data_IF_908124742203
#
_entry.id   IF_908124742203
#
_cell.length_a   1.000
_cell.length_b   1.000
_cell.length_c   1.000
_cell.angle_alpha   90.00
_cell.angle_beta   90.00
_cell.angle_gamma   90.00
#
_symmetry.space_group_name_H-M   'P 1'
#
loop_
_entity.id
_entity.type
_entity.pdbx_description
1 polymer ?
#
# COMPACT_ATOMS: atom_id res chain seq x y z
N UNK A 1 5.89 17.84 -1.05
CA UNK A 1 5.85 18.27 0.68
C UNK A 1 7.75 18.77 0.80
N UNK A 2 8.04 19.94 1.02
CA UNK A 2 9.07 20.88 1.34
C UNK A 2 8.79 20.80 3.08
N UNK A 3 10.00 20.59 3.60
CA UNK A 3 10.04 20.81 4.76
C UNK A 3 9.95 19.52 5.84
N UNK A 4 9.48 18.20 5.28
CA UNK A 4 9.82 16.75 5.72
C UNK A 4 11.26 16.21 5.60
N UNK A 5 10.96 15.69 7.27
CA UNK A 5 12.45 15.32 7.21
C UNK A 5 12.68 13.75 6.41
N UNK A 6 14.08 13.63 5.72
CA UNK A 6 14.62 12.85 5.39
C UNK A 6 13.90 11.76 4.69
N UNK A 7 13.40 10.74 6.20
CA UNK A 7 12.88 9.64 6.63
C UNK A 7 11.56 9.61 7.38
N UNK A 8 10.54 10.44 7.09
CA UNK A 8 9.19 11.19 7.93
C UNK A 8 8.45 9.67 8.14
N UNK A 9 7.95 9.29 9.56
CA UNK A 9 7.12 8.19 10.03
C UNK A 9 5.73 8.51 9.32
N UNK A 10 5.47 7.38 8.16
CA UNK A 10 4.66 7.66 7.69
C UNK A 10 3.35 6.28 8.18
N UNK A 11 1.97 6.54 8.42
CA UNK A 11 0.72 5.70 8.81
C UNK A 11 -0.34 5.94 8.13
N UNK A 12 -1.17 4.83 8.79
CA UNK A 12 -2.76 4.86 7.57
C UNK A 12 -3.66 5.25 8.96
N UNK A 13 -3.40 4.63 9.82
CA UNK A 13 -4.29 4.75 11.24
C UNK A 13 -3.06 4.17 12.36
N UNK A 14 -4.05 4.70 13.67
CA UNK A 14 -3.24 3.86 14.90
C UNK A 14 -4.28 3.53 16.05
N UNK A 15 -3.91 3.37 16.69
CA UNK A 15 -4.40 3.23 18.20
C UNK A 15 -5.27 3.63 18.78
N UNK A 16 -5.11 5.44 18.06
CA UNK A 16 -6.47 6.84 18.54
C UNK A 16 -6.81 7.03 17.40
N UNK A 17 -8.52 7.60 17.94
CA UNK A 17 -9.07 7.63 16.61
C UNK A 17 -9.20 8.87 16.05
N UNK A 18 -8.15 9.85 16.71
CA UNK A 18 -7.74 11.32 15.80
C UNK A 18 -6.78 10.67 14.72
N UNK A 19 -6.60 9.77 14.45
CA UNK A 19 -5.93 9.36 12.88
C UNK A 19 -6.85 8.74 12.18
N UNK A 20 -8.22 8.56 12.18
CA UNK A 20 -9.06 8.19 12.05
C UNK A 20 -9.41 6.72 12.48
N UNK A 21 -10.25 5.95 11.66
CA UNK A 21 -10.46 4.63 11.83
C UNK A 21 -9.42 3.60 11.31
N UNK A 22 -9.73 2.18 11.53
CA UNK A 22 -8.86 1.25 10.78
C UNK A 22 -9.20 1.27 9.41
N UNK A 23 -7.99 1.15 8.71
CA UNK A 23 -8.05 1.18 7.59
C UNK A 23 -9.13 0.82 6.56
N UNK A 24 -9.38 -0.71 6.82
CA UNK A 24 -10.29 -1.24 6.52
C UNK A 24 -11.89 -0.66 6.87
N UNK A 25 -11.90 0.17 7.49
CA UNK A 25 -13.04 1.00 8.02
C UNK A 25 -12.98 2.08 7.09
N UNK A 26 -11.84 3.00 6.85
CA UNK A 26 -11.76 3.88 5.94
C UNK A 26 -12.42 4.30 4.60
N UNK A 27 -11.68 2.82 4.54
CA UNK A 27 -11.75 2.16 2.95
C UNK A 27 -13.31 1.41 2.49
N UNK A 28 -14.34 1.61 3.60
CA UNK A 28 -15.34 0.79 3.69
C UNK A 28 -15.64 -0.56 2.98
N UNK A 29 -14.33 -1.00 3.62
CA UNK A 29 -14.21 -2.91 3.04
C UNK A 29 -14.07 -2.93 1.61
N UNK A 30 -13.39 -2.33 0.94
CA UNK A 30 -13.06 -2.83 -0.18
C UNK A 30 -11.58 -2.86 -0.43
N UNK A 31 -11.50 -4.49 -0.82
CA UNK A 31 -10.19 -4.81 -0.65
C UNK A 31 -9.39 -4.39 -1.66
N UNK A 32 -9.76 -3.43 -2.99
CA UNK A 32 -8.69 -2.85 -4.17
C UNK A 32 -8.36 -1.54 -3.36
N UNK A 33 -9.36 -1.10 -2.65
CA UNK A 33 -8.77 0.56 -2.09
C UNK A 33 -7.77 0.44 -0.90
N UNK A 34 -8.31 -0.73 -0.35
CA UNK A 34 -7.26 -1.72 0.95
C UNK A 34 -5.93 -2.04 0.24
N UNK A 35 -5.73 -2.30 -0.68
CA UNK A 35 -4.36 -2.32 -1.46
C UNK A 35 -3.79 -1.39 -1.75
N UNK A 36 -4.52 -0.49 -2.59
CA UNK A 36 -3.90 0.97 -2.87
C UNK A 36 -3.33 1.66 -1.35
N UNK A 37 -4.01 1.30 -0.34
CA UNK A 37 -3.86 2.02 0.71
C UNK A 37 -2.52 1.76 1.43
N UNK A 38 -2.30 0.04 1.37
CA UNK A 38 -1.05 -0.05 1.82
C UNK A 38 0.26 -0.12 1.04
N UNK A 39 -0.35 0.15 -0.68
CA UNK A 39 1.02 0.35 -1.20
C UNK A 39 1.30 1.85 -0.95
N UNK A 40 0.30 2.85 -0.51
CA UNK A 40 0.77 4.29 -0.81
C UNK A 40 1.68 4.82 0.52
N UNK A 41 1.92 3.98 1.44
CA UNK A 41 2.51 3.82 2.23
C UNK A 41 3.90 3.06 2.65
N UNK A 42 3.88 1.92 2.01
CA UNK A 42 4.64 1.02 1.76
C UNK A 42 5.87 0.91 0.14
N UNK A 43 5.32 1.96 -0.36
CA UNK A 43 6.14 2.47 -1.82
C UNK A 43 6.51 3.95 -1.90
N UNK A 44 5.94 5.10 -0.41
CA UNK A 44 6.30 6.19 -0.57
C UNK A 44 7.92 5.83 0.75
N UNK A 45 8.98 7.03 -0.05
CA UNK A 45 10.20 7.22 1.23
C UNK A 45 9.52 6.99 2.49
N UNK A 46 10.65 7.11 3.52
CA UNK A 46 10.59 7.13 4.81
C UNK A 46 9.92 5.66 5.32
N UNK A 47 9.71 5.68 7.08
CA UNK A 47 9.58 4.53 7.41
C UNK A 47 7.85 4.40 7.86
N UNK A 48 7.56 3.63 7.11
CA UNK A 48 5.98 2.74 7.47
C UNK A 48 5.89 2.11 8.57
N UNK A 49 4.78 2.60 9.16
CA UNK A 49 4.30 2.35 10.25
C UNK A 49 2.85 1.64 10.49
N UNK A 50 3.05 0.10 10.26
CA UNK A 50 1.68 -0.62 10.31
C UNK A 50 1.01 -0.68 11.80
N UNK A 51 -0.21 -0.59 12.10
CA UNK A 51 -1.40 -0.79 13.21
C UNK A 51 -1.43 -2.20 12.86
N UNK A 52 -1.03 -2.93 14.01
CA UNK A 52 -1.35 -4.73 13.87
C UNK A 52 -2.96 -4.86 13.02
N UNK A 53 -3.11 -5.73 12.07
CA UNK A 53 -4.39 -6.31 11.76
C UNK A 53 -4.44 -5.32 10.52
N UNK A 54 -4.08 -4.04 10.12
CA UNK A 54 -4.17 -3.79 8.81
C UNK A 54 -3.79 -4.96 7.56
N UNK A 55 -3.10 -5.90 7.58
CA UNK A 55 -2.19 -6.24 6.90
C UNK A 55 -3.26 -7.89 6.96
N UNK A 56 -4.41 -7.85 7.46
CA UNK A 56 -5.57 -8.83 7.62
C UNK A 56 -6.81 -8.09 7.07
N UNK A 57 -7.26 -6.84 6.71
CA UNK A 57 -8.44 -5.96 6.95
C UNK A 57 -9.01 -5.98 8.19
N UNK A 58 -8.48 -5.96 8.96
CA UNK A 58 -8.98 -5.89 10.37
C UNK A 58 -9.64 -4.62 10.76
N UNK A 59 -11.01 -4.89 10.62
CA UNK A 59 -12.12 -3.78 11.61
C UNK A 59 -12.15 -2.87 12.98
N UNK A 60 -12.67 -2.23 13.02
CA UNK A 60 -12.84 -1.16 14.47
C UNK A 60 -14.28 -2.65 14.87
N UNK A 61 -14.65 -2.54 16.48
CA UNK A 61 -15.42 -3.35 16.81
C UNK A 61 -16.28 -1.43 17.35
N UNK A 62 -17.76 -1.16 16.41
CA UNK A 62 -18.50 -0.33 16.55
C UNK A 62 -19.14 -0.48 18.34
N UNK A 63 -19.23 -1.44 18.88
CA UNK A 63 -19.81 -1.38 19.96
C UNK A 63 -18.91 -0.79 21.06
N UNK A 64 -17.76 -0.69 21.01
CA UNK A 64 -16.97 -0.47 21.91
C UNK A 64 -17.01 1.45 21.64
N UNK A 65 -16.57 1.80 22.49
CA UNK A 65 -16.77 3.60 22.93
C UNK A 65 -15.07 4.09 22.73
N UNK A 66 -15.28 4.69 21.92
CA UNK A 66 -13.70 6.04 21.72
C UNK A 66 -12.99 4.90 20.90
N UNK A 67 -11.76 4.82 21.72
CA UNK A 67 -10.18 4.31 21.08
C UNK A 67 -10.23 2.95 21.47
N UNK A 68 -11.13 2.24 21.63
CA UNK A 68 -11.56 0.94 22.47
C UNK A 68 -11.56 0.00 21.18
N UNK A 69 -12.05 0.69 20.48
CA UNK A 69 -13.08 0.07 19.20
C UNK A 69 -11.82 -0.04 18.01
N UNK A 70 -10.84 0.43 17.96
CA UNK A 70 -9.42 0.18 17.57
C UNK A 70 -8.58 -0.86 17.70
N UNK A 71 -8.41 -0.69 19.68
CA UNK A 71 -7.54 -1.31 20.12
C UNK A 71 -8.05 -3.42 20.51
N UNK A 72 -8.99 -3.88 19.95
CA UNK A 72 -9.35 -4.77 20.07
C UNK A 72 -8.30 -5.46 19.88
N UNK A 73 -8.62 -7.53 20.53
CA UNK A 73 -7.37 -8.61 20.02
C UNK A 73 -7.21 -8.66 19.00
N UNK A 74 -6.34 -9.39 18.45
CA UNK A 74 -5.79 -9.53 16.98
C UNK A 74 -6.80 -10.92 16.70
N UNK A 75 -7.07 -10.30 15.62
CA UNK A 75 -8.09 -11.82 14.85
C UNK A 75 -7.30 -13.02 14.42
N UNK A 76 -6.94 -14.05 15.09
CA UNK A 76 -6.14 -14.96 14.43
C UNK A 76 -6.71 -15.96 14.20
N UNK A 77 -8.20 -16.18 14.36
CA UNK A 77 -8.92 -16.81 13.18
C UNK A 77 -10.42 -16.38 13.27
N UNK A 78 -11.59 -17.06 13.01
CA UNK A 78 -12.87 -16.60 12.86
C UNK A 78 -13.96 -16.51 14.03
N UNK A 79 -13.31 -16.98 15.20
CA UNK A 79 -13.54 -16.39 16.66
C UNK A 79 -12.39 -16.35 17.69
N UNK A 80 -12.49 -16.28 18.89
CA UNK A 80 -11.52 -15.64 19.73
C UNK A 80 -10.38 -16.38 19.95
N UNK A 81 -11.00 -17.87 20.08
CA UNK A 81 -9.70 -19.24 19.82
C UNK A 81 -8.61 -18.58 18.93
N UNK A 82 -7.60 -19.20 19.41
CA UNK A 82 -6.22 -18.87 18.67
C UNK A 82 -5.21 -17.22 19.51
N UNK A 83 -6.55 -16.57 19.92
CA UNK A 83 -5.63 -15.42 20.70
C UNK A 83 -5.58 -15.62 22.14
N UNK A 84 -6.37 -16.47 22.86
CA UNK A 84 -6.38 -16.76 24.29
C UNK A 84 -7.61 -17.86 24.06
N UNK A 85 -6.66 -18.58 25.55
CA UNK A 85 -7.65 -19.69 26.21
C UNK A 85 -8.61 -19.14 27.15
N UNK A 86 -8.34 -17.71 27.81
CA UNK A 86 -9.20 -17.43 28.29
C UNK A 86 -10.02 -16.35 28.13
N UNK A 87 -10.48 -15.36 28.76
CA UNK A 87 -11.76 -14.78 28.71
C UNK A 87 -10.70 -13.35 28.00
N UNK A 88 -10.91 -13.11 26.46
CA UNK A 88 -9.76 -12.00 25.77
C UNK A 88 -10.50 -10.70 27.26
N UNK A 89 -9.36 -9.66 27.13
CA UNK A 89 -8.92 -8.14 27.77
C UNK A 89 -10.27 -7.33 27.27
N UNK A 90 -10.77 -7.51 25.77
CA UNK A 90 -12.29 -7.49 25.46
C UNK A 90 -12.36 -7.72 24.24
N UNK A 91 -13.34 -7.21 23.74
CA UNK A 91 -14.64 -8.02 22.42
C UNK A 91 -13.43 -7.64 21.23
N UNK A 92 -13.56 -8.94 20.69
CA UNK A 92 -13.05 -8.43 18.98
C UNK A 92 -13.57 -7.56 17.93
N UNK A 93 -12.61 -8.10 16.86
CA UNK A 93 -13.22 -6.46 16.10
C UNK A 93 -14.06 -7.22 15.43
N UNK A 94 -15.25 -6.12 14.91
CA UNK A 94 -16.60 -6.40 14.71
C UNK A 94 -16.36 -7.00 12.77
N UNK A 95 -15.70 -7.31 12.87
CA UNK A 95 -15.85 -8.53 11.10
C UNK A 95 -14.42 -9.58 11.49
N UNK A 96 -14.31 -9.87 12.85
CA UNK A 96 -13.13 -11.74 13.02
C UNK A 96 -13.65 -12.38 11.56
N UNK A 97 -14.80 -12.79 12.01
CA UNK A 97 -15.48 -13.81 10.93
C UNK A 97 -15.27 -13.82 9.58
N UNK A 98 -14.95 -12.63 9.19
CA UNK A 98 -14.48 -12.91 7.97
C UNK A 98 -12.93 -12.41 7.16
N UNK A 99 -12.20 -11.34 8.29
CA UNK A 99 -11.25 -10.85 8.07
C UNK A 99 -10.44 -11.49 9.65
N UNK A 100 -9.52 -12.59 8.91
CA UNK A 100 -8.48 -12.78 9.90
C UNK A 100 -7.46 -13.45 9.49
N UNK A 101 -6.55 -13.81 10.30
CA UNK A 101 -5.50 -14.19 10.14
C UNK A 101 -5.52 -15.84 8.98
N UNK A 102 -6.08 -16.76 9.31
CA UNK A 102 -6.29 -17.87 9.25
C UNK A 102 -7.35 -17.78 7.64
N UNK A 103 -8.38 -16.75 7.52
CA UNK A 103 -9.03 -16.79 6.32
C UNK A 103 -7.93 -15.78 5.03
N UNK A 104 -6.94 -15.19 5.72
CA UNK A 104 -6.68 -14.55 4.73
C UNK A 104 -5.20 -15.04 4.73
N UNK A 105 -4.29 -16.26 4.67
CA UNK A 105 -3.50 -17.08 4.29
C UNK A 105 -4.46 -17.75 3.66
N UNK A 106 -5.34 -18.42 3.75
CA UNK A 106 -5.66 -19.28 2.45
C UNK A 106 -6.23 -18.29 1.03
N UNK A 107 -6.23 -17.34 1.36
CA UNK A 107 -6.88 -16.08 0.08
C UNK A 107 -5.39 -15.83 -0.65
N UNK A 108 -4.77 -16.36 -1.54
CA UNK A 108 -3.63 -16.50 -2.90
C UNK A 108 -4.33 -14.47 -3.10
N UNK A 109 -4.86 -14.10 -3.40
CA UNK A 109 -4.99 -12.73 -3.99
C UNK A 109 -5.50 -11.38 -2.51
N UNK A 110 -5.80 -12.26 -1.63
CA UNK A 110 -5.60 -11.72 -0.17
C UNK A 110 -4.76 -10.67 0.80
N UNK A 111 -5.49 -9.76 0.92
CA UNK A 111 -4.89 -8.50 1.64
C UNK A 111 -3.23 -8.29 2.24
N UNK A 112 -3.54 -9.67 3.08
CA UNK A 112 -1.93 -10.26 3.99
C UNK A 112 -1.02 -10.59 2.58
N UNK A 113 -1.27 -11.34 1.42
CA UNK A 113 -0.29 -11.52 0.62
C UNK A 113 0.38 -10.53 -0.46
N UNK A 114 -0.82 -9.25 -0.44
CA UNK A 114 -0.74 -8.36 -0.54
C UNK A 114 0.89 -7.24 0.16
N UNK A 115 0.70 -7.46 1.45
CA UNK A 115 1.39 -6.76 1.93
C UNK A 115 2.77 -7.39 1.90
N UNK A 116 2.80 -8.97 1.83
CA UNK A 116 3.96 -9.70 1.88
C UNK A 116 4.33 -9.17 0.46
N UNK A 117 3.86 -9.16 -0.61
CA UNK A 117 4.39 -8.73 -2.06
C UNK A 117 5.31 -7.24 -1.68
N UNK A 118 4.68 -6.02 -0.97
CA UNK A 118 5.20 -5.08 -1.20
C UNK A 118 6.05 -4.72 -0.43
N UNK A 119 6.41 -5.73 1.46
CA UNK A 119 7.44 -5.45 1.97
C UNK A 119 8.68 -6.57 0.82
N UNK A 120 8.14 -7.20 0.73
CA UNK A 120 9.28 -8.09 -0.14
C UNK A 120 10.10 -7.09 -1.29
N UNK A 121 8.92 -6.83 -1.64
CA UNK A 121 10.01 -5.48 -3.14
C UNK A 121 10.19 -4.58 -2.05
N UNK A 122 9.94 -3.32 -1.48
CA UNK A 122 10.56 -3.12 -0.34
C UNK A 122 12.04 -3.35 -0.23
N UNK A 123 12.02 -4.26 0.53
CA UNK A 123 13.37 -4.91 0.96
C UNK A 123 14.45 -4.75 -0.48
N UNK A 124 13.42 -5.48 -1.30
CA UNK A 124 14.48 -6.09 -2.44
C UNK A 124 14.80 -4.54 -2.94
N UNK A 125 14.33 -3.46 -2.88
CA UNK A 125 14.86 -2.05 -3.88
C UNK A 125 14.97 -1.13 -3.01
N UNK A 126 16.75 -0.79 -2.98
CA UNK A 126 16.93 0.01 -1.93
C UNK A 126 16.27 1.30 -2.49
N UNK A 127 15.83 1.61 -3.86
CA UNK A 127 15.50 2.40 -4.32
C UNK A 127 14.29 3.11 -3.86
N UNK A 128 13.12 1.90 -3.19
CA UNK A 128 12.18 2.11 -2.71
C UNK A 128 12.33 2.39 -1.14
N UNK A 129 13.33 1.77 -0.70
CA UNK A 129 13.37 1.60 0.88
C UNK A 129 14.20 2.95 1.52
N UNK A 130 15.33 3.49 0.50
CA UNK A 130 16.24 4.49 1.02
C UNK A 130 16.60 5.21 -0.20
N UNK A 131 15.40 5.52 -1.42
CA UNK A 131 16.15 5.99 -2.24
C UNK A 131 15.59 7.84 -2.44
N UNK A 132 15.92 8.68 -2.70
CA UNK A 132 15.57 10.21 -2.84
C UNK A 132 14.16 9.78 -3.80
N UNK A 133 13.18 10.69 -3.66
CA UNK A 133 12.39 11.27 -4.54
C UNK A 133 12.70 12.22 -5.98
N UNK A 134 12.70 11.80 -6.94
CA UNK A 134 13.10 12.81 -7.92
C UNK A 134 12.04 13.63 -8.43
N UNK A 135 10.86 12.93 -8.78
CA UNK A 135 9.51 13.50 -8.86
C UNK A 135 8.17 12.57 -8.35
N UNK A 136 7.34 13.82 -8.39
CA UNK A 136 5.90 12.98 -8.02
C UNK A 136 4.83 14.00 -8.61
N UNK A 137 4.77 13.30 -9.19
CA UNK A 137 2.95 14.02 -9.81
C UNK A 137 1.68 13.53 -9.54
N UNK A 138 1.01 13.91 -9.24
CA UNK A 138 -0.38 13.82 -9.27
C UNK A 138 -1.22 14.53 -10.34
N UNK A 139 -2.09 13.62 -11.54
CA UNK A 139 -2.66 13.93 -12.63
C UNK A 139 -3.97 13.11 -12.99
N UNK A 140 -4.99 13.58 -12.44
CA UNK A 140 -6.27 13.33 -12.37
C UNK A 140 -6.36 12.46 -10.69
N UNK A 141 -6.47 11.37 -11.06
CA UNK A 141 -7.01 10.12 -10.32
C UNK A 141 -5.46 9.26 -10.23
N UNK A 142 -4.25 9.76 -10.67
CA UNK A 142 -3.25 8.98 -10.91
C UNK A 142 -1.96 9.65 -9.72
N UNK A 143 -1.43 9.14 -9.08
CA UNK A 143 -0.56 9.39 -8.41
C UNK A 143 1.04 8.60 -8.96
N UNK A 144 2.12 9.63 -9.32
CA UNK A 144 3.15 8.70 -9.77
C UNK A 144 4.05 9.31 -9.14
N UNK A 145 5.35 8.51 -8.68
CA UNK A 145 6.58 8.51 -8.06
C UNK A 145 7.58 7.79 -8.17
N UNK A 146 8.73 8.60 -8.91
CA UNK A 146 10.02 8.59 -9.38
C UNK A 146 11.10 8.25 -8.07
N UNK A 147 11.87 7.38 -7.55
CA UNK A 147 12.68 6.67 -6.78
C UNK A 147 13.91 6.35 -7.29
N UNK A 148 15.08 6.62 -6.92
CA UNK A 148 16.20 6.20 -6.82
C UNK A 148 17.29 6.22 -6.27
N UNK A 149 18.05 4.90 -5.71
CA UNK A 149 19.23 5.15 -5.37
C UNK A 149 20.74 4.64 -5.88
N UNK A 150 21.22 5.63 -6.40
CA UNK A 150 22.52 5.37 -7.04
C UNK A 150 21.92 5.10 -8.91
N UNK A 151 22.39 3.30 -9.47
CA UNK A 151 21.75 3.64 -11.05
C UNK A 151 20.87 2.75 -10.99
N UNK A 152 19.72 2.59 -9.97
CA UNK A 152 18.59 1.89 -9.28
C UNK A 152 17.58 2.76 -9.32
N UNK A 153 16.63 3.25 -10.48
CA UNK A 153 15.24 3.42 -10.08
C UNK A 153 14.28 2.68 -10.63
N UNK A 154 13.08 3.01 -9.26
CA UNK A 154 11.66 2.80 -9.38
C UNK A 154 10.87 3.49 -9.99
N UNK A 155 9.68 3.55 -10.63
CA UNK A 155 8.87 4.33 -10.89
C UNK A 155 7.34 3.36 -10.36
N UNK A 156 6.76 4.35 -9.18
CA UNK A 156 5.35 3.58 -8.75
C UNK A 156 4.63 5.10 -9.25
N UNK A 157 3.22 3.88 -9.76
CA UNK A 157 1.84 4.40 -10.34
C UNK A 157 0.70 3.69 -9.56
N UNK A 158 -0.02 4.58 -8.83
CA UNK A 158 -0.88 4.33 -8.40
C UNK A 158 -2.33 4.86 -8.53
N UNK A 159 -3.38 4.31 -9.32
CA UNK A 159 -4.98 4.61 -9.90
C UNK A 159 -5.32 4.76 -9.25
N UNK A 160 -6.01 5.88 -8.41
CA UNK A 160 -7.05 5.63 -7.45
C UNK A 160 -8.53 6.02 -7.79
N UNK A 161 -8.54 6.24 -9.24
CA UNK A 161 -9.66 6.38 -9.70
C UNK A 161 -10.35 4.82 -10.37
N UNK A 162 -11.63 5.06 -10.64
CA UNK A 162 -12.86 3.80 -11.18
C UNK A 162 -12.55 3.76 -12.46
N UNK A 163 -11.74 3.80 -13.64
CA UNK A 163 -12.07 3.87 -14.49
C UNK A 163 -10.46 3.75 -15.12
N UNK A 164 -10.15 3.11 -16.09
CA UNK A 164 -8.51 3.01 -16.73
C UNK A 164 -7.92 3.67 -17.41
N UNK A 165 -7.21 4.00 -16.99
CA UNK A 165 -6.25 5.58 -17.79
C UNK A 165 -5.04 5.17 -18.49
N UNK A 166 -4.27 5.76 -19.62
CA UNK A 166 -3.35 5.88 -20.00
C UNK A 166 -2.43 6.69 -19.62
N UNK A 167 -1.64 6.67 -18.68
CA UNK A 167 -0.77 7.35 -18.10
C UNK A 167 0.51 8.07 -18.41
N UNK A 168 0.68 9.07 -19.38
CA UNK A 168 1.92 9.81 -19.67
C UNK A 168 2.86 9.74 -18.62
N UNK A 169 4.17 9.24 -18.59
CA UNK A 169 5.48 9.82 -17.18
C UNK A 169 5.86 10.32 -18.07
N UNK A 170 6.71 11.75 -17.93
CA UNK A 170 7.91 12.47 -18.44
C UNK A 170 8.55 12.49 -17.54
N UNK A 171 10.27 13.28 -18.03
CA UNK A 171 10.82 13.64 -17.33
C UNK A 171 12.39 12.05 -17.11
N UNK A 172 11.88 11.11 -17.66
CA UNK A 172 12.62 9.64 -17.53
C UNK A 172 14.24 9.42 -18.37
N UNK A 173 14.38 10.80 -19.20
CA UNK A 173 15.40 10.71 -20.13
C UNK A 173 16.93 10.14 -19.57
N UNK A 174 16.80 9.86 -18.05
CA UNK A 174 18.24 9.52 -17.66
C UNK A 174 17.78 7.83 -17.60
N UNK A 175 17.24 7.19 -18.04
CA UNK A 175 16.40 5.74 -17.97
C UNK A 175 16.45 5.38 -19.42
N UNK A 176 16.52 4.23 -19.74
CA UNK A 176 16.33 3.62 -21.46
C UNK A 176 15.68 2.54 -21.10
N UNK A 177 15.34 1.73 -20.06
CA UNK A 177 14.45 0.37 -20.04
C UNK A 177 13.45 1.10 -18.48
N UNK A 178 11.96 0.01 -18.69
CA UNK A 178 11.08 -0.36 -17.84
C UNK A 178 11.31 -1.74 -18.01
N UNK A 179 10.78 -2.23 -16.77
CA UNK A 179 10.46 -3.54 -16.37
C UNK A 179 9.17 -3.61 -15.28
N UNK A 180 8.43 -4.35 -15.56
CA UNK A 180 6.94 -4.37 -14.23
C UNK A 180 7.81 -5.25 -13.57
N UNK A 181 7.68 -4.76 -12.01
CA UNK A 181 7.97 -5.62 -10.78
C UNK A 181 6.43 -5.69 -10.09
N UNK A 182 5.90 -5.55 -10.30
CA UNK A 182 4.52 -5.89 -9.41
C UNK A 182 3.31 -4.84 -10.21
N UNK A 183 2.25 -5.49 -9.98
CA UNK A 183 0.49 -4.86 -10.25
C UNK A 183 0.79 -5.43 -11.81
N UNK A 184 -0.80 -4.83 -12.31
CA UNK A 184 -1.20 -4.96 -13.55
C UNK A 184 -1.12 -4.06 -15.14
N UNK A 185 -0.09 -3.51 -14.90
CA UNK A 185 -0.10 -2.32 -15.38
C UNK A 185 0.72 -2.80 -16.98
N UNK A 186 0.16 -2.56 -17.85
CA UNK A 186 0.87 -3.08 -19.63
C UNK A 186 1.86 -1.28 -19.44
N UNK A 187 3.19 -1.67 -20.29
CA UNK A 187 4.03 -0.97 -21.14
C UNK A 187 3.08 -0.39 -22.04
N UNK A 188 3.10 0.96 -22.65
CA UNK A 188 2.82 0.91 -24.03
C UNK A 188 3.47 1.46 -25.20
N UNK A 189 4.99 0.79 -24.99
CA UNK A 189 6.36 0.82 -25.74
C UNK A 189 7.45 1.17 -24.56
N UNK A 190 8.54 1.26 -25.03
CA UNK A 190 9.81 1.84 -24.59
C UNK A 190 9.33 3.27 -23.55
N UNK A 191 11.04 3.50 -23.04
CA UNK A 191 11.41 4.83 -23.02
C UNK A 191 11.97 5.66 -23.99
N UNK A 192 11.08 6.78 -24.45
CA UNK A 192 11.24 7.19 -25.63
C UNK A 192 12.83 8.58 -25.67
N UNK A 193 13.17 8.91 -26.55
CA UNK A 193 14.52 9.61 -26.54
C UNK A 193 14.55 11.05 -25.96
N UNK A 194 13.46 11.07 -25.21
CA UNK A 194 12.84 12.47 -24.46
C UNK A 194 12.68 12.13 -23.21
N UNK A 195 12.48 10.70 -22.93
CA UNK A 195 12.27 10.74 -21.74
C UNK A 195 10.47 10.06 -21.46
N UNK A 196 9.65 9.97 -22.37
CA UNK A 196 8.21 9.81 -22.28
C UNK A 196 8.16 8.38 -22.03
N UNK A 197 7.65 7.94 -21.03
CA UNK A 197 6.53 6.55 -20.81
C UNK A 197 5.30 6.48 -20.94
N UNK A 198 4.57 5.47 -21.73
CA UNK A 198 3.16 5.40 -21.99
C UNK A 198 2.79 3.93 -20.92
N UNK A 199 1.65 4.30 -19.83
CA UNK A 199 1.50 3.20 -18.96
C UNK A 199 0.04 3.04 -18.86
N UNK A 200 -0.87 1.89 -19.41
CA UNK A 200 -2.13 1.69 -19.17
C UNK A 200 -2.29 1.25 -17.46
N UNK A 201 -2.82 1.93 -17.16
CA UNK A 201 -3.37 1.02 -15.69
C UNK A 201 -4.95 1.00 -15.24
N UNK A 202 -5.32 -0.24 -15.31
CA UNK A 202 -6.62 -0.75 -14.74
C UNK A 202 -7.03 0.74 -13.80
N UNK A 203 -9.01 0.49 -13.52
CA UNK A 203 -9.18 1.08 -12.71
C UNK A 203 -8.65 0.22 -10.87
N UNK A 204 -8.16 1.15 -9.88
CA UNK A 204 -7.43 1.30 -8.99
C UNK A 204 -6.14 0.44 -9.01
N UNK A 205 -5.34 0.32 -9.78
CA UNK A 205 -4.45 -0.35 -10.31
C UNK A 205 -3.52 -0.12 -9.47
N UNK A 206 -2.56 -0.65 -9.10
CA UNK A 206 -0.78 -0.41 -8.38
C UNK A 206 0.22 -0.94 -9.19
N UNK A 207 0.97 0.12 -10.15
CA UNK A 207 2.02 -0.46 -10.67
C UNK A 207 3.02 -0.14 -10.22
N UNK A 208 4.67 -1.21 -9.92
CA UNK A 208 5.76 -0.64 -9.76
C UNK A 208 6.51 -1.19 -10.90
N UNK A 209 7.32 -0.15 -11.47
CA UNK A 209 8.38 -0.41 -12.25
C UNK A 209 9.69 -0.28 -12.10
N UNK A 210 10.69 -1.32 -12.21
CA UNK A 210 12.08 -0.99 -12.41
C UNK A 210 12.40 -0.36 -13.72
N UNK A 211 13.57 1.06 -13.39
CA UNK A 211 14.17 1.70 -14.19
C UNK A 211 15.65 1.06 -13.88
N UNK A 212 16.51 1.04 -15.47
CA UNK A 212 17.69 1.31 -15.34
C UNK A 212 18.43 2.11 -16.44
N UNK A 213 19.29 2.19 -16.64
CA UNK A 213 20.34 3.26 -17.57
C UNK A 213 20.22 2.76 -18.96
#
# INVERSE_FOLDING_TARGET
>A
IRGLPANPAVFLSNHDRFAGDRVWNQVAGDLRRAKLAAASILLMPGTPYLYYGEEIGMGANPTLAGDWGLRTPMSWTATSAGFSTGQPFRAASGNQGQQNVAAEEARSDGLLHHYRQLMRLRNARPSVSQGERLQVVSQGAVLSMELRRGQEGTLVLLNFGEQPVVQAVEGLSQWKRAESLMGSARLEGPISPEGRLRVSLPAGAIAVLGLSP
#
